data_IF_035886653973
#
_entry.id   IF_035886653973
#
_cell.length_a   1.000
_cell.length_b   1.000
_cell.length_c   1.000
_cell.angle_alpha   90.00
_cell.angle_beta   90.00
_cell.angle_gamma   90.00
#
_symmetry.space_group_name_H-M   'P 1'
#
loop_
_entity.id
_entity.type
_entity.pdbx_description
1 polymer ?
#
# COMPACT_ATOMS: atom_id res chain seq x y z
N UNK A 1 -19.62 -7.42 10.94
CA UNK A 1 -18.10 -7.61 10.40
C UNK A 1 -18.01 -9.47 10.32
N UNK A 2 -18.13 -9.95 11.85
CA UNK A 2 -17.62 -11.31 11.76
C UNK A 2 -18.77 -12.45 10.54
N UNK A 3 -20.30 -11.91 10.52
CA UNK A 3 -20.75 -12.44 9.57
C UNK A 3 -20.44 -12.29 7.93
N UNK A 4 -19.90 -10.92 8.33
CA UNK A 4 -19.54 -10.81 6.58
C UNK A 4 -18.57 -11.67 6.48
N UNK A 5 -17.32 -11.92 7.56
CA UNK A 5 -16.05 -12.68 7.04
C UNK A 5 -16.76 -13.72 6.68
N UNK A 6 -17.72 -14.41 7.58
CA UNK A 6 -18.17 -16.09 7.81
C UNK A 6 -18.47 -16.37 6.14
N UNK A 7 -19.78 -15.28 5.54
CA UNK A 7 -20.65 -15.36 4.74
C UNK A 7 -19.11 -15.41 3.49
N UNK A 8 -18.15 -14.77 3.34
CA UNK A 8 -17.35 -14.45 2.46
C UNK A 8 -16.75 -15.53 2.23
N UNK A 9 -15.81 -16.05 3.71
CA UNK A 9 -15.12 -17.49 3.60
C UNK A 9 -16.13 -18.80 3.35
N UNK A 10 -17.20 -18.32 3.67
CA UNK A 10 -17.99 -19.96 2.94
C UNK A 10 -18.13 -20.07 1.58
N UNK A 11 -18.10 -18.51 0.68
CA UNK A 11 -18.22 -18.67 -0.46
C UNK A 11 -16.49 -19.14 -1.27
N UNK A 12 -15.73 -19.42 -0.14
CA UNK A 12 -14.32 -19.03 -0.66
C UNK A 12 -13.72 -18.06 -0.90
N UNK A 13 -13.94 -16.91 -0.71
CA UNK A 13 -13.38 -15.58 -0.82
C UNK A 13 -12.61 -15.52 1.06
N UNK A 14 -11.26 -15.02 0.59
CA UNK A 14 -10.19 -14.77 2.12
C UNK A 14 -10.52 -13.33 1.81
N UNK A 15 -10.22 -13.18 3.48
CA UNK A 15 -10.36 -11.88 4.01
C UNK A 15 -9.28 -11.46 4.70
N UNK A 16 -8.51 -10.32 4.07
CA UNK A 16 -7.30 -9.74 4.45
C UNK A 16 -7.51 -8.26 4.99
N UNK A 17 -7.59 -8.31 5.98
CA UNK A 17 -8.06 -6.60 6.71
C UNK A 17 -5.97 -6.02 5.88
N UNK A 18 -6.61 -4.53 5.81
CA UNK A 18 -5.47 -3.47 5.74
C UNK A 18 -5.06 -2.95 7.33
N UNK A 19 -3.91 -2.85 7.84
CA UNK A 19 -4.21 -2.65 9.12
C UNK A 19 -2.81 -1.15 9.02
N UNK A 20 -3.03 -0.78 10.29
CA UNK A 20 -2.11 0.50 10.60
C UNK A 20 -1.53 0.77 11.87
N UNK A 21 -0.39 0.02 11.73
CA UNK A 21 0.76 0.08 12.93
C UNK A 21 1.58 1.03 12.96
N UNK A 22 1.77 1.84 11.78
CA UNK A 22 3.12 2.59 11.95
C UNK A 22 2.74 4.08 12.52
N UNK A 23 1.28 4.78 12.44
CA UNK A 23 0.90 5.65 13.39
C UNK A 23 -0.22 5.45 13.84
N UNK A 24 -0.64 7.10 14.66
CA UNK A 24 -2.08 7.57 15.29
C UNK A 24 -2.16 8.55 14.34
N UNK A 25 -3.49 8.97 14.79
CA UNK A 25 -4.28 10.19 14.45
C UNK A 25 -3.89 11.08 15.60
N UNK A 26 -3.05 11.13 16.13
CA UNK A 26 -2.85 12.10 17.65
C UNK A 26 -1.92 13.21 17.00
N UNK A 27 -1.13 13.23 15.42
CA UNK A 27 -0.33 13.99 14.71
C UNK A 27 1.03 13.79 15.37
N UNK A 28 1.58 15.41 15.29
CA UNK A 28 2.67 15.39 16.20
C UNK A 28 2.83 16.30 17.40
N UNK A 29 3.67 16.88 17.90
CA UNK A 29 3.81 17.54 19.66
C UNK A 29 2.53 18.55 20.09
N UNK A 30 1.94 19.06 18.91
CA UNK A 30 0.77 20.00 18.82
C UNK A 30 -0.63 19.23 18.89
N UNK A 31 -0.64 18.02 17.92
CA UNK A 31 -1.90 17.06 17.96
C UNK A 31 -2.79 16.64 19.09
N UNK A 32 -4.00 16.36 19.67
CA UNK A 32 -4.65 16.20 20.37
C UNK A 32 -4.14 14.92 21.08
N UNK A 33 -4.46 14.23 22.47
CA UNK A 33 -4.38 13.54 23.34
C UNK A 33 -5.23 12.72 23.52
N UNK A 34 -5.86 11.42 22.46
CA UNK A 34 -6.88 10.39 22.85
C UNK A 34 -6.36 9.00 22.31
N UNK A 35 -4.91 8.65 22.03
CA UNK A 35 -4.64 7.45 22.08
C UNK A 35 -3.14 7.20 22.72
N UNK A 36 -2.22 6.87 22.70
CA UNK A 36 -0.87 6.22 23.31
C UNK A 36 -0.33 7.39 23.80
N UNK A 37 -0.12 8.47 23.51
CA UNK A 37 0.35 9.91 24.21
C UNK A 37 0.21 10.20 25.88
N UNK A 38 -1.03 9.97 26.09
CA UNK A 38 -1.71 10.12 27.20
C UNK A 38 -0.93 8.66 28.08
N UNK A 39 -0.79 7.63 27.70
CA UNK A 39 -0.62 6.67 28.53
C UNK A 39 0.68 6.61 29.09
N UNK A 40 1.86 6.40 27.88
CA UNK A 40 2.99 6.49 28.02
C UNK A 40 4.24 6.81 26.14
N UNK A 41 4.47 8.18 26.52
CA UNK A 41 4.42 8.93 25.34
C UNK A 41 6.24 8.23 24.70
N UNK A 42 6.56 7.92 25.48
CA UNK A 42 8.18 7.03 25.30
C UNK A 42 7.89 5.98 24.91
N UNK A 43 7.42 5.01 25.37
CA UNK A 43 6.97 3.66 24.98
C UNK A 43 6.16 3.45 23.60
N UNK A 44 5.82 4.61 23.25
CA UNK A 44 4.50 4.25 22.15
C UNK A 44 5.12 4.91 20.90
N UNK A 45 5.67 5.71 21.05
CA UNK A 45 6.14 6.25 19.82
C UNK A 45 7.66 6.60 19.70
N UNK A 46 8.36 7.21 18.63
CA UNK A 46 9.73 6.98 18.66
C UNK A 46 10.22 7.99 18.47
N UNK A 47 10.75 9.01 19.15
CA UNK A 47 11.46 10.31 19.77
C UNK A 47 12.81 10.43 19.67
N UNK A 48 13.31 11.82 19.07
CA UNK A 48 14.67 12.54 18.96
C UNK A 48 14.81 12.46 20.11
N UNK A 49 16.12 12.45 20.07
CA UNK A 49 16.98 12.79 21.35
C UNK A 49 16.21 14.19 22.12
N UNK A 50 15.67 14.55 21.15
CA UNK A 50 15.11 16.45 21.80
C UNK A 50 13.73 16.08 22.02
N UNK A 51 13.29 14.90 22.20
CA UNK A 51 11.72 14.79 22.28
C UNK A 51 10.80 14.71 21.34
N UNK A 52 10.95 14.86 20.26
CA UNK A 52 10.11 15.88 19.02
C UNK A 52 9.98 13.90 18.49
N UNK A 53 8.90 14.20 17.88
CA UNK A 53 8.44 13.03 17.02
C UNK A 53 9.36 13.04 16.11
N UNK A 54 9.63 11.58 15.25
CA UNK A 54 9.71 11.36 14.32
C UNK A 54 8.80 11.12 13.18
N UNK A 55 9.04 11.64 11.86
CA UNK A 55 7.68 11.37 10.87
C UNK A 55 7.86 11.15 10.09
N UNK A 56 8.19 9.29 10.18
CA UNK A 56 8.48 8.47 8.77
C UNK A 56 7.05 7.94 8.22
N UNK A 57 6.21 8.16 8.95
CA UNK A 57 4.72 8.28 8.31
C UNK A 57 4.34 9.05 7.79
N UNK A 58 4.30 10.40 7.43
CA UNK A 58 4.14 11.79 7.04
C UNK A 58 2.97 12.00 7.79
N UNK A 59 2.34 11.45 8.76
CA UNK A 59 0.97 11.88 9.51
C UNK A 59 1.45 12.44 11.11
N UNK A 60 2.77 12.92 11.22
CA UNK A 60 3.31 13.80 12.42
C UNK A 60 4.01 12.90 13.52
N UNK A 61 3.57 11.40 13.18
CA UNK A 61 4.23 10.99 14.49
C UNK A 61 4.46 9.31 13.90
N UNK A 62 5.74 8.66 14.51
CA UNK A 62 5.76 7.20 13.69
C UNK A 62 5.60 6.48 15.66
N UNK A 63 5.19 5.32 15.78
CA UNK A 63 5.36 3.78 16.45
C UNK A 63 6.45 3.64 16.34
N UNK A 64 6.65 3.35 17.60
CA UNK A 64 8.03 2.94 18.08
C UNK A 64 7.75 1.10 18.35
N UNK A 65 7.45 0.32 16.94
CA UNK A 65 7.02 -0.87 16.84
C UNK A 65 7.87 -1.70 17.34
N UNK A 66 8.89 -1.73 17.49
CA UNK A 66 10.28 -2.90 18.06
C UNK A 66 10.37 -2.58 19.63
N UNK A 67 9.85 -1.90 20.53
CA UNK A 67 9.51 -1.82 21.83
C UNK A 67 8.64 -2.79 22.43
N UNK A 68 9.49 -3.37 23.06
CA UNK A 68 8.43 -4.92 23.55
C UNK A 68 7.38 -4.89 24.07
N UNK A 69 6.61 -3.35 24.46
CA UNK A 69 5.61 -3.67 24.92
C UNK A 69 4.18 -3.13 23.75
N UNK A 70 4.90 -2.55 22.67
CA UNK A 70 4.18 -2.24 21.31
C UNK A 70 4.38 -3.85 20.68
N UNK A 71 5.43 -4.51 20.30
CA UNK A 71 5.38 -5.49 19.58
C UNK A 71 3.95 -6.59 20.24
N UNK A 72 4.13 -6.72 21.90
CA UNK A 72 3.03 -7.47 22.11
C UNK A 72 1.56 -6.77 22.08
N UNK A 73 1.57 -5.55 21.62
CA UNK A 73 -0.03 -5.14 21.80
C UNK A 73 -0.49 -5.38 20.09
N UNK A 74 1.03 -4.81 19.33
CA UNK A 74 0.40 -5.46 17.86
C UNK A 74 0.12 -6.59 17.26
N UNK A 75 1.23 -7.81 18.22
CA UNK A 75 0.79 -9.43 17.99
C UNK A 75 -0.62 -9.77 18.59
N UNK A 76 -1.02 -9.41 19.93
CA UNK A 76 -2.11 -9.41 20.27
C UNK A 76 -3.30 -9.13 19.88
N UNK A 77 -2.94 -7.91 18.94
CA UNK A 77 -4.42 -7.19 18.31
C UNK A 77 -4.39 -8.37 16.92
N UNK A 78 -3.21 -8.81 16.05
CA UNK A 78 -3.37 -9.80 15.58
C UNK A 78 -4.04 -10.90 15.26
N UNK A 79 -3.63 -11.58 16.57
CA UNK A 79 -3.84 -12.88 16.67
C UNK A 79 -5.83 -12.59 17.17
N UNK A 80 -5.98 -11.73 17.90
CA UNK A 80 -7.77 -11.23 18.24
C UNK A 80 -8.30 -11.08 17.12
N UNK A 81 -8.08 -10.52 15.63
CA UNK A 81 -8.24 -10.90 14.54
C UNK A 81 -8.46 -12.20 13.80
N UNK A 82 -7.36 -12.74 14.22
CA UNK A 82 -7.12 -14.28 13.17
C UNK A 82 -8.36 -15.18 14.48
N UNK A 83 -8.42 -15.39 15.57
CA UNK A 83 -8.94 -16.24 16.03
C UNK A 83 -10.42 -15.55 16.67
N UNK A 84 -10.83 -14.74 16.46
CA UNK A 84 -12.20 -14.19 17.04
C UNK A 84 -12.81 -13.63 15.79
N UNK A 85 -12.19 -13.33 14.90
CA UNK A 85 -12.56 -12.47 13.20
C UNK A 85 -13.11 -14.12 12.19
N UNK A 86 -11.72 -14.60 12.40
CA UNK A 86 -11.07 -15.38 11.29
C UNK A 86 -10.75 -15.15 10.49
N UNK A 87 -10.13 -14.12 10.26
CA UNK A 87 -9.58 -13.04 9.16
C UNK A 87 -8.52 -14.43 8.39
N UNK A 88 -7.92 -13.76 7.13
CA UNK A 88 -7.17 -14.70 6.28
C UNK A 88 -5.78 -14.05 5.92
N UNK A 89 -5.61 -12.98 6.37
CA UNK A 89 -4.21 -11.93 6.04
C UNK A 89 -4.51 -10.58 6.98
N UNK A 90 -3.21 -10.30 6.61
CA UNK A 90 -3.00 -8.51 7.07
C UNK A 90 -2.55 -8.27 5.89
N UNK A 91 -2.85 -6.85 5.05
CA UNK A 91 -1.56 -5.89 4.50
C UNK A 91 -1.14 -4.51 5.67
N UNK A 92 0.20 -4.43 5.51
CA UNK A 92 0.12 -3.63 6.60
C UNK A 92 0.76 -2.37 5.99
N UNK A 93 0.24 -1.23 6.23
CA UNK A 93 0.65 0.24 6.07
C UNK A 93 2.06 0.65 6.40
N UNK A 94 2.57 0.92 4.93
CA UNK A 94 4.24 1.33 5.65
C UNK A 94 5.08 0.72 6.71
N UNK A 95 5.04 -0.74 5.89
CA UNK A 95 5.68 -2.11 6.66
C UNK A 95 7.11 -1.65 7.04
N UNK A 96 7.93 -0.79 6.61
CA UNK A 96 8.62 -0.51 6.37
C UNK A 96 9.18 0.21 7.81
N UNK A 97 8.34 0.54 8.38
CA UNK A 97 8.80 1.31 9.99
C UNK A 97 8.41 0.55 10.75
N UNK A 98 7.78 -0.66 10.30
CA UNK A 98 7.74 -1.90 11.76
C UNK A 98 9.30 -2.63 11.86
N UNK A 99 9.98 -2.41 10.83
CA UNK A 99 11.34 -2.63 10.84
C UNK A 99 12.58 -1.77 11.04
N UNK A 100 11.85 -0.63 11.77
CA UNK A 100 13.09 0.37 12.64
C UNK A 100 13.49 0.73 13.85
N UNK A 101 14.65 0.62 13.65
CA UNK A 101 15.09 0.62 15.64
C UNK A 101 14.63 2.28 15.80
N UNK A 102 14.54 2.30 17.32
CA UNK A 102 14.10 3.76 17.82
C UNK A 102 14.58 5.07 17.66
N UNK A 103 16.30 4.90 16.93
CA UNK A 103 16.72 5.92 16.38
C UNK A 103 16.53 5.97 15.24
N UNK A 104 15.59 5.68 14.39
CA UNK A 104 14.96 5.35 13.74
C UNK A 104 15.66 4.90 12.20
N UNK A 105 16.83 4.18 12.41
CA UNK A 105 17.37 3.42 11.39
C UNK A 105 16.75 1.71 11.40
N UNK A 106 16.99 1.13 9.63
CA UNK A 106 16.50 0.41 9.43
C UNK A 106 17.41 -1.06 10.03
N UNK A 107 16.39 -1.93 10.18
CA UNK A 107 16.72 -2.69 10.96
C UNK A 107 17.36 -3.98 9.74
N UNK A 108 18.43 -4.65 9.72
CA UNK A 108 18.07 -6.20 9.16
C UNK A 108 17.27 -7.43 9.76
N UNK A 109 17.35 -7.66 10.60
CA UNK A 109 16.44 -8.19 11.10
C UNK A 109 15.83 -8.27 12.46
N UNK A 110 14.74 -7.08 12.23
CA UNK A 110 13.29 -6.51 12.91
C UNK A 110 12.70 -7.79 13.72
N UNK A 111 12.89 -7.51 15.01
CA UNK A 111 12.31 -8.70 16.09
C UNK A 111 10.41 -8.70 15.75
N UNK A 112 9.91 -6.93 15.67
CA UNK A 112 8.35 -7.74 15.38
C UNK A 112 8.20 -8.58 14.31
N UNK A 113 9.01 -8.14 12.33
CA UNK A 113 8.62 -8.35 11.75
C UNK A 113 8.75 -10.28 12.14
N UNK A 114 10.08 -10.77 12.96
CA UNK A 114 10.12 -12.00 12.57
C UNK A 114 9.32 -12.57 13.70
N UNK A 115 8.68 -11.78 14.89
CA UNK A 115 8.14 -12.29 15.95
C UNK A 115 5.96 -12.83 14.91
N UNK A 116 6.36 -12.15 14.24
CA UNK A 116 5.15 -11.97 13.01
C UNK A 116 5.18 -12.93 12.43
N UNK A 117 6.32 -13.14 11.69
CA UNK A 117 6.66 -14.89 10.72
C UNK A 117 6.37 -15.92 11.41
N UNK A 118 6.80 -16.01 12.47
CA UNK A 118 7.41 -17.25 13.64
C UNK A 118 5.93 -17.59 14.28
N UNK A 119 4.73 -17.06 14.52
CA UNK A 119 3.75 -16.68 15.58
C UNK A 119 3.22 -18.01 14.81
N UNK A 120 3.01 -19.15 16.11
CA UNK A 120 2.01 -20.20 15.62
C UNK A 120 0.73 -19.69 15.40
N UNK A 121 0.31 -19.02 15.94
CA UNK A 121 -1.47 -18.53 15.78
C UNK A 121 -1.48 -17.96 14.16
N UNK A 122 -0.37 -16.73 13.73
CA UNK A 122 -0.78 -16.40 12.76
C UNK A 122 -0.03 -16.93 11.33
N UNK A 123 0.42 -18.70 11.65
CA UNK A 123 1.63 -19.50 11.00
C UNK A 123 0.37 -19.73 9.51
N UNK A 124 -0.69 -19.61 9.57
CA UNK A 124 -1.59 -20.12 8.31
C UNK A 124 -2.09 -18.66 8.05
N UNK A 125 -1.94 -17.00 8.33
CA UNK A 125 -2.48 -15.75 8.04
C UNK A 125 -1.38 -15.42 6.97
N UNK A 126 -1.76 -14.63 6.25
CA UNK A 126 -0.95 -14.22 5.08
C UNK A 126 -0.51 -12.88 5.48
N UNK A 127 0.36 -12.76 5.54
CA UNK A 127 1.29 -11.34 5.48
C UNK A 127 1.83 -10.92 4.22
N UNK A 128 0.93 -9.40 4.38
CA UNK A 128 1.66 -8.64 3.29
C UNK A 128 2.34 -7.19 3.31
N UNK A 129 2.86 -6.92 3.15
CA UNK A 129 3.86 -5.21 2.86
C UNK A 129 3.63 -4.17 2.49
N UNK A 130 3.45 -3.19 2.71
CA UNK A 130 3.73 -1.90 1.86
C UNK A 130 4.89 -1.29 2.28
N UNK A 131 6.00 -2.50 1.16
CA UNK A 131 7.41 -2.20 1.55
C UNK A 131 8.34 -1.03 1.56
N UNK A 132 7.81 0.01 2.09
CA UNK A 132 8.57 1.60 1.53
C UNK A 132 7.61 2.77 2.87
N UNK A 133 8.06 3.75 3.04
CA UNK A 133 7.93 4.75 4.27
C UNK A 133 8.09 6.10 3.69
N UNK A 134 7.30 6.92 3.91
CA UNK A 134 7.44 8.45 3.79
C UNK A 134 8.81 9.25 4.05
N UNK A 135 9.85 8.27 4.76
CA UNK A 135 10.64 8.85 5.56
C UNK A 135 12.10 8.58 4.34
N UNK A 136 11.19 7.96 2.76
CA UNK A 136 12.53 7.69 1.89
C UNK A 136 12.97 5.76 1.95
N UNK A 137 12.60 5.14 2.76
CA UNK A 137 12.81 3.89 2.69
C UNK A 137 12.04 2.97 2.11
N UNK A 138 13.04 2.33 0.53
CA UNK A 138 11.82 1.92 -0.16
C UNK A 138 12.47 0.45 -0.29
N UNK A 139 11.98 -0.80 0.05
CA UNK A 139 12.10 -2.24 0.66
C UNK A 139 11.69 -3.10 -0.42
N UNK A 140 11.23 -2.67 -1.49
CA UNK A 140 10.81 -3.50 -2.38
C UNK A 140 11.79 -4.52 -2.61
N UNK A 141 11.69 -6.01 -2.60
CA UNK A 141 12.74 -7.29 -2.95
C UNK A 141 13.61 -6.92 -2.04
N UNK A 142 13.71 -6.41 -0.86
CA UNK A 142 15.04 -6.32 -0.01
C UNK A 142 14.15 -5.74 1.80
N UNK A 143 12.72 -6.35 1.74
CA UNK A 143 12.27 -6.06 2.99
C UNK A 143 12.54 -7.93 3.60
N UNK A 144 12.70 -7.62 4.92
CA UNK A 144 12.85 -8.18 5.90
C UNK A 144 12.03 -9.62 5.80
N UNK A 145 11.57 -10.95 5.00
CA UNK A 145 10.20 -11.21 5.17
C UNK A 145 10.19 -12.61 5.60
N UNK A 146 11.82 -13.05 6.10
CA UNK A 146 11.54 -14.13 7.30
C UNK A 146 10.52 -15.39 6.50
N UNK A 147 10.82 -15.58 5.23
CA UNK A 147 9.94 -16.13 4.08
C UNK A 147 9.14 -16.44 4.04
N UNK A 148 8.21 -15.88 4.69
CA UNK A 148 6.47 -15.21 4.60
C UNK A 148 5.64 -14.21 3.95
N UNK A 149 6.48 -13.16 4.37
CA UNK A 149 5.91 -11.88 3.92
C UNK A 149 5.92 -11.57 2.19
N UNK A 150 4.67 -11.30 1.75
CA UNK A 150 4.82 -10.87 0.08
C UNK A 150 4.82 -9.17 0.27
N UNK A 151 4.99 -8.88 -0.74
CA UNK A 151 5.22 -7.28 -0.68
C UNK A 151 4.28 -6.61 -1.85
N UNK A 152 3.42 -5.73 -1.70
CA UNK A 152 3.28 -5.03 -2.55
C UNK A 152 4.06 -4.64 -3.56
N UNK A 153 4.21 -4.47 -4.82
CA UNK A 153 5.45 -4.54 -6.08
C UNK A 153 5.34 -2.74 -6.29
N UNK A 154 5.63 -2.25 -5.81
CA UNK A 154 5.42 -0.79 -6.54
C UNK A 154 6.61 -0.59 -8.05
N UNK A 155 7.65 -1.91 -7.97
CA UNK A 155 8.16 -1.49 -9.33
C UNK A 155 7.68 -1.98 -10.40
N UNK A 156 6.28 -2.98 -9.99
CA UNK A 156 5.94 -3.63 -10.80
C UNK A 156 4.67 -2.37 -11.32
N UNK A 157 4.27 -1.65 -10.19
CA UNK A 157 3.08 -0.83 -10.72
C UNK A 157 3.83 0.49 -11.79
N UNK A 158 5.24 0.88 -11.45
CA UNK A 158 5.91 2.03 -12.16
C UNK A 158 6.02 1.39 -13.51
N UNK A 159 6.84 0.15 -13.88
CA UNK A 159 7.58 -0.24 -14.91
C UNK A 159 6.57 -0.30 -15.76
N UNK A 160 5.11 -0.54 -15.09
CA UNK A 160 3.85 -1.15 -16.21
C UNK A 160 3.06 -0.32 -16.79
N UNK A 161 3.10 1.28 -15.76
CA UNK A 161 2.58 2.53 -16.08
C UNK A 161 3.54 2.84 -17.45
N UNK A 162 4.42 3.46 -16.99
CA UNK A 162 5.37 3.77 -17.39
C UNK A 162 5.51 3.18 -19.51
N UNK A 163 5.57 0.83 -19.16
CA UNK A 163 5.41 1.10 -20.10
C UNK A 163 4.18 0.77 -21.25
N UNK A 164 2.93 0.69 -20.84
CA UNK A 164 1.66 1.04 -21.80
C UNK A 164 1.59 2.25 -21.71
N UNK A 165 1.97 3.62 -20.81
CA UNK A 165 1.61 4.79 -21.35
C UNK A 165 2.92 4.73 -23.09
N UNK A 166 3.87 4.37 -22.83
CA UNK A 166 4.80 4.24 -24.08
C UNK A 166 5.93 4.94 -23.83
N UNK A 167 6.27 5.09 -22.66
CA UNK A 167 7.47 5.49 -22.36
C UNK A 167 8.69 5.05 -22.79
N UNK A 168 9.78 5.34 -23.32
CA UNK A 168 10.63 4.48 -23.73
C UNK A 168 11.71 4.12 -23.32
N UNK A 169 12.32 2.72 -23.27
CA UNK A 169 13.37 2.32 -22.62
C UNK A 169 12.40 1.27 -21.41
N UNK A 170 11.02 0.94 -21.32
CA UNK A 170 10.59 0.39 -20.40
C UNK A 170 10.45 -1.16 -20.97
N UNK A 171 10.71 -1.73 -22.01
CA UNK A 171 10.04 -3.03 -22.63
C UNK A 171 10.86 -4.28 -22.08
N UNK A 172 12.55 -4.05 -21.76
CA UNK A 172 13.02 -4.91 -20.55
C UNK A 172 12.56 -5.20 -19.29
N UNK A 173 11.99 -3.68 -18.53
CA UNK A 173 11.71 -4.05 -17.57
C UNK A 173 9.78 -4.63 -17.34
N UNK A 174 9.53 -4.05 -18.19
CA UNK A 174 8.24 -4.84 -18.25
C UNK A 174 8.09 -6.75 -18.97
N UNK A 175 9.18 -6.85 -19.20
CA UNK A 175 9.08 -8.42 -19.42
C UNK A 175 10.06 -8.59 -18.13
N UNK A 176 10.67 -8.23 -17.32
CA UNK A 176 10.90 -9.10 -16.33
C UNK A 176 9.61 -8.97 -15.37
N UNK A 177 8.97 -7.39 -15.29
CA UNK A 177 7.76 -7.70 -14.10
C UNK A 177 6.35 -8.66 -14.57
N UNK A 178 6.27 -9.29 -16.00
CA UNK A 178 5.19 -10.63 -16.45
C UNK A 178 6.58 -11.74 -16.14
N UNK A 179 7.05 -11.67 -16.03
CA UNK A 179 7.98 -12.81 -15.68
C UNK A 179 8.25 -13.11 -14.46
N UNK A 180 7.48 -12.77 -13.87
CA UNK A 180 7.61 -12.78 -11.92
C UNK A 180 8.38 -11.87 -11.33
N UNK A 181 9.12 -10.74 -11.50
CA UNK A 181 9.78 -10.06 -10.96
C UNK A 181 11.12 -10.40 -10.31
N UNK A 182 11.65 -11.27 -11.10
CA UNK A 182 13.19 -12.53 -10.97
C UNK A 182 14.10 -11.80 -10.44
N UNK A 183 14.26 -10.19 -10.44
CA UNK A 183 15.25 -9.36 -10.83
C UNK A 183 15.21 -8.74 -8.96
N UNK A 184 14.10 -8.44 -8.88
CA UNK A 184 13.89 -7.80 -7.40
C UNK A 184 13.83 -9.37 -6.47
N UNK A 185 13.31 -10.22 -6.34
CA UNK A 185 12.64 -11.56 -6.02
C UNK A 185 13.54 -13.15 -5.76
N UNK A 186 14.92 -12.42 -5.82
CA UNK A 186 15.78 -12.99 -6.34
C UNK A 186 15.94 -14.43 -5.47
N UNK A 187 15.47 -14.46 -4.14
CA UNK A 187 15.00 -15.82 -3.19
C UNK A 187 14.69 -17.10 -3.79
N UNK A 188 15.25 -17.83 -3.76
CA UNK A 188 14.57 -19.42 -4.47
C UNK A 188 13.15 -19.80 -3.69
N UNK A 189 13.10 -18.85 -2.09
CA UNK A 189 12.15 -19.39 -0.86
C UNK A 189 11.09 -18.37 -0.68
N UNK A 190 11.25 -17.21 -2.27
CA UNK A 190 10.54 -15.96 -1.83
C UNK A 190 9.76 -16.67 -3.40
N UNK A 191 10.49 -16.09 -4.30
CA UNK A 191 9.79 -16.73 -5.87
C UNK A 191 9.05 -15.08 -6.09
N UNK A 192 8.58 -15.74 -7.24
CA UNK A 192 7.43 -14.37 -8.02
C UNK A 192 5.94 -14.80 -6.77
N UNK A 193 5.54 -15.48 -5.87
CA UNK A 193 4.82 -15.95 -5.06
C UNK A 193 4.24 -14.26 -3.94
N UNK A 194 5.82 -14.15 -3.88
CA UNK A 194 6.18 -12.63 -3.05
C UNK A 194 5.65 -11.50 -3.34
N UNK A 195 5.48 -11.17 -4.53
CA UNK A 195 5.09 -10.12 -5.56
C UNK A 195 3.51 -10.34 -5.71
N UNK A 196 3.05 -8.88 -4.99
CA UNK A 196 1.30 -8.14 -5.04
C UNK A 196 1.66 -7.47 -6.37
N UNK A 197 1.08 -7.66 -7.31
CA UNK A 197 1.50 -7.02 -8.53
C UNK A 197 0.09 -5.78 -8.55
N UNK A 198 0.35 -5.06 -9.27
CA UNK A 198 -0.58 -4.53 -9.09
C UNK A 198 -0.40 -2.68 -10.00
N UNK A 199 -1.49 -2.01 -10.80
CA UNK A 199 -1.48 -1.15 -11.95
C UNK A 199 -1.95 0.15 -10.91
N UNK A 200 -2.95 0.09 -10.26
CA UNK A 200 -3.60 0.69 -9.27
C UNK A 200 -3.97 0.64 -7.55
N UNK A 201 -4.23 1.15 -6.93
CA UNK A 201 -4.41 0.95 -5.79
C UNK A 201 -5.23 2.05 -4.89
N UNK A 202 -5.77 1.97 -3.86
CA UNK A 202 -6.50 3.17 -2.98
C UNK A 202 -5.53 4.37 -2.81
N UNK A 203 -4.25 4.08 -2.99
CA UNK A 203 -3.31 5.71 -3.65
C UNK A 203 -2.95 5.98 -4.79
N UNK A 204 -3.06 7.14 -5.29
CA UNK A 204 -3.16 7.62 -6.74
C UNK A 204 -4.38 7.53 -7.38
N UNK A 205 -4.24 7.29 -8.97
CA UNK A 205 -5.34 7.49 -9.54
C UNK A 205 -6.47 6.27 -9.99
N UNK A 206 -7.44 5.91 -9.71
CA UNK A 206 -8.43 4.91 -10.13
C UNK A 206 -7.40 4.64 -11.75
N UNK A 207 -7.84 3.62 -12.13
CA UNK A 207 -7.49 3.04 -13.70
C UNK A 207 -8.20 3.82 -14.45
N UNK A 208 -9.87 4.53 -14.96
CA UNK A 208 -10.05 5.93 -15.44
C UNK A 208 -9.65 6.70 -15.94
N UNK A 209 -8.93 7.25 -14.29
CA UNK A 209 -8.43 8.79 -14.43
C UNK A 209 -6.72 8.24 -14.53
N UNK A 210 -6.29 7.05 -14.43
CA UNK A 210 -5.31 6.76 -14.64
C UNK A 210 -4.59 7.36 -16.44
N UNK A 211 -5.33 7.12 -16.96
CA UNK A 211 -5.76 7.43 -18.96
C UNK A 211 -6.58 8.57 -19.15
N UNK A 212 -7.31 9.31 -17.85
CA UNK A 212 -7.58 10.62 -18.66
C UNK A 212 -6.61 11.62 -17.55
N UNK A 213 -6.03 11.69 -16.90
CA UNK A 213 -5.56 12.92 -16.36
C UNK A 213 -4.14 12.90 -16.42
N UNK A 214 -3.54 13.76 -16.78
CA UNK A 214 -1.86 13.77 -16.59
C UNK A 214 -1.49 14.38 -15.54
N UNK A 215 -2.08 15.69 -14.89
CA UNK A 215 -1.99 15.80 -13.48
C UNK A 215 -3.44 15.63 -12.41
N UNK A 216 -3.07 15.60 -11.02
CA UNK A 216 -3.45 15.76 -9.76
C UNK A 216 -4.59 16.65 -9.71
N UNK A 217 -5.71 16.59 -9.55
CA UNK A 217 -6.77 17.59 -8.97
C UNK A 217 -7.38 17.27 -7.56
N UNK A 218 -6.30 17.62 -6.79
CA UNK A 218 -6.64 17.30 -4.87
C UNK A 218 -6.87 18.82 -4.24
N UNK A 219 -7.68 19.83 -5.20
CA UNK A 219 -7.88 21.33 -4.80
C UNK A 219 -8.73 20.96 -3.67
N UNK A 220 -9.85 20.28 -3.80
CA UNK A 220 -11.41 20.07 -2.89
C UNK A 220 -10.43 19.22 -1.30
N UNK A 221 -8.96 18.48 -1.38
CA UNK A 221 -8.99 18.23 0.12
C UNK A 221 -8.46 19.02 0.98
N UNK A 222 -8.08 20.63 0.47
CA UNK A 222 -7.87 21.52 1.49
C UNK A 222 -6.32 22.08 1.28
N UNK A 223 -5.18 21.27 0.67
CA UNK A 223 -4.02 21.34 0.66
C UNK A 223 -3.58 22.23 -0.48
N UNK A 224 -4.12 23.33 -0.95
CA UNK A 224 -4.07 23.56 -2.56
C UNK A 224 -3.18 22.69 -3.54
N UNK A 225 -3.74 21.11 -3.81
CA UNK A 225 -3.23 20.35 -4.75
C UNK A 225 -1.87 19.71 -4.42
N UNK A 226 -1.55 20.48 -2.95
CA UNK A 226 0.08 19.86 -2.81
C UNK A 226 0.18 17.90 -2.06
N UNK A 227 -0.86 17.99 -1.80
CA UNK A 227 -1.29 16.61 -0.80
C UNK A 227 -1.27 14.87 -2.27
N UNK A 228 -0.92 13.77 -2.09
CA UNK A 228 -0.86 13.04 -3.08
C UNK A 228 0.39 12.64 -3.97
N UNK A 229 0.84 12.23 -5.22
CA UNK A 229 1.88 12.12 -6.08
C UNK A 229 1.76 12.44 -6.76
N UNK A 230 2.68 13.55 -6.81
CA UNK A 230 2.53 13.94 -8.50
C UNK A 230 3.61 13.36 -9.72
N UNK A 231 3.77 12.00 -9.44
CA UNK A 231 4.42 10.94 -9.73
C UNK A 231 3.52 10.22 -10.31
N UNK A 232 2.71 10.24 -11.32
CA UNK A 232 1.45 9.19 -11.61
C UNK A 232 1.70 8.43 -12.55
N UNK A 233 2.89 8.76 -13.51
CA UNK A 233 2.94 7.99 -14.39
C UNK A 233 1.70 7.55 -15.66
N UNK A 234 1.06 8.63 -15.59
CA UNK A 234 -0.46 8.44 -16.19
C UNK A 234 -0.11 9.15 -17.47
N UNK A 235 -2.05 9.04 -18.17
CA UNK A 235 -1.61 9.40 -20.12
C UNK A 235 -3.31 9.89 -20.23
N UNK A 236 -3.68 11.51 -20.50
CA UNK A 236 -4.54 11.96 -20.54
C UNK A 236 -5.32 11.44 -21.93
N UNK A 237 -4.48 10.59 -22.93
CA UNK A 237 -4.60 10.13 -23.94
C UNK A 237 -5.26 11.21 -24.84
N UNK A 238 -4.70 12.34 -24.89
CA UNK A 238 -5.10 13.57 -25.99
C UNK A 238 -5.69 14.41 -25.33
N UNK A 239 -6.61 14.24 -24.09
CA UNK A 239 -7.40 15.36 -23.40
C UNK A 239 -7.45 15.40 -22.22
N UNK A 240 -7.13 16.81 -21.07
CA UNK A 240 -7.34 16.42 -19.68
C UNK A 240 -8.82 16.17 -19.57
N UNK A 241 -8.80 15.37 -18.22
CA UNK A 241 -10.07 15.06 -17.52
C UNK A 241 -11.58 14.24 -18.99
N UNK A 242 -12.38 15.05 -18.20
CA UNK A 242 -13.64 14.59 -18.96
C UNK A 242 -13.68 14.90 -20.33
N UNK A 243 -13.90 14.00 -21.36
CA UNK A 243 -14.10 14.55 -22.78
C UNK A 243 -15.69 13.70 -23.34
N UNK A 244 -15.60 14.32 -24.46
CA UNK A 244 -17.24 13.63 -25.33
C UNK A 244 -17.07 13.30 -26.38
N UNK A 245 -15.31 13.42 -26.89
CA UNK A 245 -14.62 12.61 -27.76
C UNK A 245 -14.25 11.10 -28.03
N UNK A 246 -15.58 10.45 -28.84
CA UNK A 246 -15.95 9.24 -28.99
C UNK A 246 -13.94 8.63 -29.35
N UNK A 247 -13.26 8.97 -30.13
CA UNK A 247 -12.14 8.70 -30.25
C UNK A 247 -10.92 8.47 -28.78
N UNK A 248 -10.95 9.78 -28.08
CA UNK A 248 -10.25 9.42 -26.98
C UNK A 248 -10.66 8.49 -25.74
N UNK A 249 -12.42 8.45 -25.78
CA UNK A 249 -13.22 7.60 -24.92
C UNK A 249 -12.66 6.10 -24.98
N UNK A 250 -12.59 5.61 -26.73
CA UNK A 250 -12.35 4.73 -27.17
C UNK A 250 -10.81 3.92 -27.16
N UNK A 251 -10.02 4.93 -26.89
CA UNK A 251 -8.29 4.93 -26.55
C UNK A 251 -8.38 4.89 -25.36
N UNK A 252 -8.73 5.42 -24.17
CA UNK A 252 -8.71 5.50 -22.64
C UNK A 252 -9.48 3.88 -22.45
N UNK A 253 -10.73 3.24 -22.71
CA UNK A 253 -11.17 2.48 -22.78
C UNK A 253 -9.92 0.90 -23.16
N UNK A 254 -9.65 1.06 -24.22
CA UNK A 254 -8.41 0.32 -24.59
C UNK A 254 -6.94 -0.19 -23.72
N UNK A 255 -7.04 1.30 -23.52
CA UNK A 255 -5.87 1.33 -22.25
C UNK A 255 -6.38 0.97 -21.63
N UNK A 256 -6.94 0.98 -20.61
CA UNK A 256 -7.70 0.11 -19.06
C UNK A 256 -6.97 -1.29 -19.68
N UNK A 257 -8.29 -2.24 -20.95
CA UNK A 257 -8.25 -3.01 -21.30
C UNK A 257 -6.74 -3.74 -21.26
N UNK A 258 -6.12 -3.04 -21.72
CA UNK A 258 -4.57 -3.62 -21.74
C UNK A 258 -3.88 -3.89 -20.62
N UNK A 259 -3.97 -2.55 -19.68
CA UNK A 259 -3.56 -2.44 -17.94
C UNK A 259 -3.83 -4.41 -17.45
N UNK A 260 -5.44 -3.78 -16.96
CA UNK A 260 -6.19 -5.18 -16.79
C UNK A 260 -5.48 -6.82 -17.13
N UNK A 261 -5.55 -6.79 -18.63
CA UNK A 261 -4.88 -7.78 -19.54
C UNK A 261 -4.07 -8.42 -18.88
N UNK A 262 -2.45 -7.40 -19.18
CA UNK A 262 -1.31 -7.59 -18.54
C UNK A 262 -1.33 -7.69 -17.08
N UNK A 263 -1.71 -7.06 -16.36
CA UNK A 263 -1.94 -7.58 -14.98
C UNK A 263 -1.97 -8.84 -14.37
N UNK A 264 -3.49 -9.58 -15.51
CA UNK A 264 -3.76 -10.89 -14.72
C UNK A 264 -3.32 -12.11 -16.07
N UNK A 265 -1.91 -11.29 -16.66
CA UNK A 265 -1.35 -12.30 -17.52
C UNK A 265 0.34 -12.68 -16.50
N UNK A 266 0.48 -11.54 -15.87
CA UNK A 266 1.79 -11.51 -15.14
C UNK A 266 2.13 -12.64 -13.92
N UNK A 267 2.89 -13.30 -13.86
CA UNK A 267 3.41 -13.97 -13.14
C UNK A 267 3.46 -12.87 -11.48
N UNK A 268 2.92 -13.31 -11.01
CA UNK A 268 2.70 -13.37 -8.97
C UNK A 268 0.95 -13.19 -8.61
N UNK A 269 0.80 -12.66 -7.55
CA UNK A 269 -0.66 -12.35 -7.56
C UNK A 269 -1.25 -10.74 -8.11
N UNK A 270 -2.46 -10.71 -9.16
CA UNK A 270 -3.13 -9.82 -9.24
C UNK A 270 -3.62 -9.29 -8.02
N UNK A 271 -3.62 -7.44 -8.17
CA UNK A 271 -4.22 -7.09 -7.05
C UNK A 271 -5.18 -5.73 -8.06
N UNK A 272 -6.30 -6.00 -7.61
CA UNK A 272 -7.13 -5.18 -8.56
C UNK A 272 -7.77 -3.94 -7.39
N UNK A 273 -7.67 -3.05 -8.10
CA UNK A 273 -8.33 -1.82 -6.91
C UNK A 273 -10.46 -1.94 -7.18
N UNK A 274 -11.13 -1.89 -6.43
CA UNK A 274 -12.54 -1.87 -6.32
C UNK A 274 -12.68 -0.63 -7.04
N UNK A 275 -14.08 -1.02 -8.13
CA UNK A 275 -13.81 0.38 -8.91
C UNK A 275 -13.44 0.23 -10.44
N UNK A 276 -12.34 -0.12 -10.50
CA UNK A 276 -11.69 -0.25 -11.50
C UNK A 276 -12.70 -0.76 -12.85
N UNK A 277 -13.34 -1.60 -12.41
CA UNK A 277 -13.89 -2.71 -13.37
C UNK A 277 -14.56 -2.29 -14.29
N UNK A 278 -15.45 -1.12 -13.38
CA UNK A 278 -16.44 -0.73 -14.01
C UNK A 278 -16.20 0.98 -14.57
N UNK A 279 -14.50 1.51 -14.44
CA UNK A 279 -14.05 2.60 -14.70
C UNK A 279 -14.73 4.00 -14.08
N UNK A 280 -14.59 3.52 -12.68
CA UNK A 280 -14.69 4.54 -11.56
C UNK A 280 -13.78 6.17 -11.93
N UNK A 281 -14.08 6.62 -11.38
CA UNK A 281 -13.48 8.30 -11.67
C UNK A 281 -13.85 9.11 -10.26
N UNK A 282 -12.59 9.70 -10.31
CA UNK A 282 -12.40 10.52 -9.02
C UNK A 282 -11.63 11.92 -9.03
N UNK A 283 -12.29 12.52 -10.81
CA UNK A 283 -12.23 13.30 -11.31
C UNK A 283 -10.75 13.93 -10.98
N UNK A 284 -10.00 13.15 -11.29
CA UNK A 284 -8.24 13.63 -11.40
C UNK A 284 -7.71 13.73 -9.81
N UNK A 285 -9.08 13.66 -8.70
CA UNK A 285 -8.26 13.22 -7.35
C UNK A 285 -7.52 12.10 -7.06
N UNK A 286 -6.28 12.22 -6.41
CA UNK A 286 -5.68 11.06 -6.46
C UNK A 286 -5.43 10.61 -4.75
N UNK A 287 -5.73 11.30 -4.21
CA UNK A 287 -5.75 10.98 -2.91
C UNK A 287 -7.02 11.40 -2.21
N UNK A 288 -7.88 10.64 -2.21
CA UNK A 288 -9.54 10.88 -1.61
C UNK A 288 -9.78 10.77 -0.67
N UNK A 289 -8.91 10.82 0.33
CA UNK A 289 -9.00 10.29 1.89
C UNK A 289 -10.21 10.84 2.81
N UNK A 290 -10.18 12.23 2.76
CA UNK A 290 -10.73 13.11 3.17
C UNK A 290 -12.59 13.99 2.42
N UNK A 291 -12.54 12.88 1.06
CA UNK A 291 -13.95 13.28 0.73
C UNK A 291 -15.02 12.42 1.18
N UNK A 292 -16.01 13.15 1.25
CA UNK A 292 -17.01 12.31 2.01
C UNK A 292 -18.39 12.92 0.97
N UNK A 293 -18.09 12.75 -0.45
CA UNK A 293 -18.83 12.24 -1.32
C UNK A 293 -18.67 11.67 -2.38
N UNK A 294 -19.58 12.13 -3.48
CA UNK A 294 -19.63 11.58 -5.12
C UNK A 294 -18.45 11.00 -5.57
N UNK A 295 -17.32 11.08 -5.02
CA UNK A 295 -16.01 10.75 -5.19
C UNK A 295 -15.50 9.75 -4.06
N UNK A 296 -16.34 9.80 -3.69
CA UNK A 296 -16.14 8.47 -2.29
C UNK A 296 -17.69 7.43 -2.00
N UNK A 297 -18.19 7.92 -2.53
CA UNK A 297 -19.67 7.30 -1.99
C UNK A 297 -20.61 6.74 -3.67
#
# INVERSE_FOLDING_TARGET
>A
LKSLIQELNANGIEVILDVVFNHTAEGNEKGPFFSFKGFDNRVYYMLTPGGWYYNFSGCGNTLNCNHPVVQQMIIECLRYWTIEYHVDGFRFDLASILGRNEDGSPMNQPPLLKNLAEDPILRNVKLIAEAWDAGGLYQVGSFPAFTRWAEWNGKYRDDMRSFLKGDYWFAEAAASRLTGSLDIYTDQYRGYNSSINFITCHDGFSLWDLYSYNGKHNEDNGWNNSDGSDDNRSWNCGEEGETTDPQIRQLRLRMMKNACMVLMCSRGTPMFLAGDEFGDTRFGNNNPYCQDNEISW
#
